data_IF_623353205616
#
_entry.id   IF_623353205616
#
_cell.length_a   1.000
_cell.length_b   1.000
_cell.length_c   1.000
_cell.angle_alpha   90.00
_cell.angle_beta   90.00
_cell.angle_gamma   90.00
#
_symmetry.space_group_name_H-M   'P 1'
#
loop_
_entity.id
_entity.type
_entity.pdbx_description
1 polymer ?
#
# COMPACT_ATOMS: atom_id res chain seq x y z
N UNK A 1 1.49 -0.67 -8.14
CA UNK A 1 1.21 -1.44 -7.77
C UNK A 1 0.50 -0.48 -6.31
N UNK A 2 -0.29 -1.62 -6.15
CA UNK A 2 -1.28 -1.12 -4.71
C UNK A 2 -1.14 -1.93 -3.93
N UNK A 3 -1.33 -1.52 -2.28
CA UNK A 3 -0.89 -2.37 -1.20
C UNK A 3 -2.17 -2.14 0.19
N UNK A 4 -1.94 -3.11 0.62
CA UNK A 4 -3.17 -3.06 1.83
C UNK A 4 -1.82 -3.64 2.92
N UNK A 5 -1.37 -3.08 3.96
CA UNK A 5 -0.51 -3.12 4.84
C UNK A 5 -1.07 -3.32 6.28
N UNK A 6 -1.75 -4.65 7.08
CA UNK A 6 -1.74 -4.77 8.48
C UNK A 6 -0.29 -4.92 8.98
N UNK A 7 -0.56 -4.59 10.29
CA UNK A 7 0.38 -3.98 11.11
C UNK A 7 1.85 -3.38 10.65
N UNK A 8 1.41 -2.46 10.08
CA UNK A 8 2.52 -2.11 8.84
C UNK A 8 4.08 -2.15 9.13
N UNK A 9 4.25 -1.89 10.59
CA UNK A 9 6.06 -2.31 11.08
C UNK A 9 6.33 -3.23 10.84
N UNK A 10 6.01 -4.73 11.34
CA UNK A 10 6.48 -5.81 10.88
C UNK A 10 6.11 -6.01 8.92
N UNK A 11 5.01 -5.95 8.80
CA UNK A 11 5.15 -6.23 7.39
C UNK A 11 5.87 -5.21 6.05
N UNK A 12 6.56 -4.00 6.43
CA UNK A 12 7.14 -3.40 5.83
C UNK A 12 8.43 -4.27 4.83
N UNK A 13 9.10 -4.86 6.21
CA UNK A 13 10.42 -5.30 6.11
C UNK A 13 10.28 -6.60 5.33
N UNK A 14 9.30 -6.77 5.44
CA UNK A 14 9.11 -8.54 4.61
C UNK A 14 8.65 -7.96 3.09
N UNK A 15 8.16 -6.77 3.01
CA UNK A 15 7.40 -6.56 1.55
C UNK A 15 8.96 -6.33 0.87
N UNK A 16 9.52 -5.45 1.18
CA UNK A 16 10.63 -4.79 0.87
C UNK A 16 11.45 -5.85 0.15
N UNK A 17 12.01 -7.40 1.27
CA UNK A 17 12.41 -8.28 0.93
C UNK A 17 12.07 -8.72 -0.71
N UNK A 18 10.64 -9.38 -0.37
CA UNK A 18 9.98 -9.91 -1.60
C UNK A 18 9.62 -9.14 -2.94
N UNK A 19 9.99 -8.16 -2.77
CA UNK A 19 9.38 -6.50 -4.20
C UNK A 19 11.03 -6.95 -4.89
N UNK A 20 12.48 -7.12 -3.95
CA UNK A 20 13.55 -7.09 -4.35
C UNK A 20 14.02 -8.85 -4.79
N UNK A 21 13.38 -9.76 -4.51
CA UNK A 21 13.90 -11.29 -4.61
C UNK A 21 12.45 -11.00 -6.20
N UNK A 22 11.80 -10.77 -6.54
CA UNK A 22 10.36 -11.02 -7.33
C UNK A 22 11.45 -9.86 -8.53
N UNK A 23 12.20 -8.90 -8.19
CA UNK A 23 12.83 -8.19 -9.24
C UNK A 23 13.70 -8.59 -9.50
N UNK A 24 14.71 -9.24 -9.03
CA UNK A 24 16.03 -10.66 -9.15
C UNK A 24 15.57 -11.69 -10.52
N UNK A 25 14.27 -12.43 -9.73
CA UNK A 25 13.86 -13.24 -10.84
C UNK A 25 13.30 -13.08 -12.19
N UNK A 26 12.53 -11.40 -12.13
CA UNK A 26 11.79 -11.43 -12.77
C UNK A 26 12.53 -10.40 -13.86
N UNK A 27 13.39 -9.32 -13.50
CA UNK A 27 13.97 -8.58 -14.07
C UNK A 27 13.48 -7.04 -14.49
N UNK A 28 12.14 -7.20 -13.54
CA UNK A 28 11.48 -6.21 -13.98
C UNK A 28 12.00 -5.29 -12.09
N UNK A 29 11.63 -3.49 -12.40
CA UNK A 29 11.68 -2.85 -11.42
C UNK A 29 10.57 -2.06 -11.37
N UNK A 30 10.23 -2.30 -9.76
CA UNK A 30 8.64 -2.01 -9.64
C UNK A 30 9.13 0.02 -9.54
N UNK A 31 7.97 0.26 -9.80
CA UNK A 31 7.75 1.90 -10.08
C UNK A 31 6.67 2.48 -9.16
N UNK A 32 7.86 3.14 -8.26
CA UNK A 32 7.71 3.33 -6.37
C UNK A 32 6.77 4.91 -6.44
N UNK A 33 6.77 5.59 -7.36
CA UNK A 33 6.24 6.88 -7.55
C UNK A 33 4.71 6.53 -7.87
N UNK A 34 4.19 5.78 -8.90
CA UNK A 34 3.30 4.80 -9.21
C UNK A 34 2.56 4.37 -8.17
N UNK A 35 3.42 3.56 -7.06
CA UNK A 35 3.11 1.91 -6.46
C UNK A 35 2.21 3.56 -4.82
N UNK A 36 1.42 2.44 -4.58
CA UNK A 36 0.50 3.31 -3.52
C UNK A 36 0.09 1.89 -2.44
N UNK A 37 0.28 2.50 -0.70
CA UNK A 37 -0.05 1.66 -0.05
C UNK A 37 -1.23 2.46 0.88
N UNK A 38 -1.96 1.33 1.47
CA UNK A 38 -2.85 2.06 2.34
C UNK A 38 -2.37 0.94 3.87
N UNK A 39 -2.56 2.13 4.98
CA UNK A 39 -1.74 1.32 6.68
C UNK A 39 -3.09 1.26 7.06
N UNK A 40 -2.67 0.04 7.44
CA UNK A 40 -4.15 -0.30 8.74
C UNK A 40 -3.32 -0.66 9.79
N UNK A 41 -3.46 0.46 10.74
CA UNK A 41 -2.94 1.24 12.15
C UNK A 41 -3.72 2.33 12.26
N UNK A 42 -3.80 2.48 14.22
CA UNK A 42 -3.76 3.57 14.70
C UNK A 42 -2.90 4.29 15.37
N UNK A 43 -1.31 3.45 15.25
CA UNK A 43 -0.52 4.05 15.75
C UNK A 43 0.22 4.91 15.07
N UNK A 44 0.18 6.14 15.26
CA UNK A 44 0.78 7.34 14.43
C UNK A 44 2.14 7.25 14.11
N UNK A 45 3.00 6.78 15.37
CA UNK A 45 4.20 6.53 15.82
C UNK A 45 4.36 5.14 14.16
N UNK A 46 3.45 4.52 14.29
CA UNK A 46 4.07 3.16 13.27
C UNK A 46 4.10 3.78 11.91
N UNK A 47 3.02 4.56 11.67
CA UNK A 47 2.74 5.16 10.22
C UNK A 47 3.52 5.84 10.21
N UNK A 48 4.19 7.00 10.43
CA UNK A 48 5.37 7.59 10.22
C UNK A 48 6.61 6.60 10.19
N UNK A 49 7.00 5.79 11.04
CA UNK A 49 7.87 4.89 10.48
C UNK A 49 8.39 4.39 9.36
N UNK A 50 6.56 3.96 9.14
CA UNK A 50 6.28 3.48 7.79
C UNK A 50 6.23 4.34 6.64
N UNK A 51 6.00 5.48 6.51
CA UNK A 51 5.94 6.47 5.29
C UNK A 51 7.23 7.03 5.63
N UNK A 52 8.16 6.82 6.43
CA UNK A 52 9.94 6.91 6.24
C UNK A 52 10.64 5.81 5.93
N UNK A 53 10.20 4.70 5.84
CA UNK A 53 10.90 3.37 5.43
C UNK A 53 10.46 2.98 4.00
N UNK A 54 8.98 3.09 3.50
CA UNK A 54 8.75 2.84 2.10
C UNK A 54 8.60 3.81 1.28
N UNK A 55 9.29 3.80 0.00
CA UNK A 55 8.96 4.74 -1.17
C UNK A 55 7.73 4.87 -1.87
N UNK A 56 6.79 4.21 -1.36
CA UNK A 56 5.03 4.17 -1.72
C UNK A 56 4.63 5.44 -1.08
N UNK A 57 3.65 5.79 -1.91
CA UNK A 57 2.53 6.91 -1.82
C UNK A 57 1.80 6.45 -0.43
N UNK A 58 2.27 6.91 0.42
CA UNK A 58 0.85 6.17 1.33
C UNK A 58 -0.42 7.15 0.84
N UNK A 59 -1.91 6.18 0.80
CA UNK A 59 -3.43 6.81 0.69
C UNK A 59 -3.83 6.88 2.32
N UNK A 60 -4.34 7.85 2.52
CA UNK A 60 -5.19 8.42 4.01
C UNK A 60 -6.53 7.73 3.57
N UNK A 61 -7.30 8.23 2.51
CA UNK A 61 -8.89 8.31 2.63
C UNK A 61 -9.20 7.37 1.51
N UNK A 62 -8.98 7.45 0.10
CA UNK A 62 -9.46 6.28 -1.27
C UNK A 62 -8.25 6.91 -2.62
N UNK A 63 -8.46 5.60 -3.45
CA UNK A 63 -7.71 6.15 -4.66
C UNK A 63 -8.54 5.66 -5.43
N UNK A 64 -8.56 6.60 -6.79
CA UNK A 64 -9.32 5.97 -7.86
C UNK A 64 -8.13 5.12 -9.05
N UNK A 65 -9.08 4.19 -9.33
CA UNK A 65 -7.81 2.83 -9.83
C UNK A 65 -8.55 1.78 -10.51
N UNK A 66 -8.35 2.51 -12.30
CA UNK A 66 -9.73 1.66 -13.12
C UNK A 66 -11.02 1.93 -13.29
N UNK A 67 -11.40 2.80 -12.85
CA UNK A 67 -12.15 3.74 -12.71
C UNK A 67 -12.99 3.25 -11.68
N UNK A 68 -13.08 2.53 -10.58
CA UNK A 68 -13.50 2.23 -9.37
C UNK A 68 -12.78 2.92 -7.99
N UNK A 69 -13.15 3.47 -7.40
CA UNK A 69 -13.15 4.23 -6.23
C UNK A 69 -12.79 2.98 -5.06
N UNK A 70 -10.70 2.97 -4.77
CA UNK A 70 -10.27 1.98 -4.36
C UNK A 70 -10.35 2.42 -2.16
N UNK A 71 -11.32 2.34 -1.31
CA UNK A 71 -11.53 3.34 0.42
C UNK A 71 -10.08 2.51 0.79
N UNK A 72 -9.99 3.08 1.80
CA UNK A 72 -8.82 2.61 2.94
C UNK A 72 -9.54 1.72 3.24
N UNK A 73 -10.97 1.23 3.51
CA UNK A 73 -11.77 0.54 4.66
C UNK A 73 -12.56 -0.34 3.45
N UNK A 74 -11.30 -1.74 3.40
CA UNK A 74 -12.19 -2.53 2.51
C UNK A 74 -13.88 -2.78 2.05
N UNK A 75 -14.17 -2.94 3.71
CA UNK A 75 -15.96 -3.07 4.18
C UNK A 75 -16.46 -1.78 3.25
N UNK A 76 -15.99 -0.90 2.88
CA UNK A 76 -16.91 0.51 2.22
C UNK A 76 -16.43 0.49 0.82
N UNK A 77 -15.74 -0.47 -0.24
CA UNK A 77 -15.38 -0.87 -1.14
C UNK A 77 -16.87 -1.34 -1.93
N UNK A 78 -17.64 -1.83 -1.64
CA UNK A 78 -18.88 -2.18 -2.48
C UNK A 78 -19.97 -0.94 -2.45
N UNK A 79 -20.17 0.03 -1.52
CA UNK A 79 -21.03 1.03 -1.36
C UNK A 79 -20.72 2.14 -1.93
N UNK A 80 -19.44 2.18 -2.34
CA UNK A 80 -18.51 3.79 -2.68
C UNK A 80 -18.70 3.41 -4.56
N UNK A 81 -18.87 2.29 -5.02
CA UNK A 81 -18.79 2.18 -5.96
C UNK A 81 -20.01 1.36 -6.82
N UNK A 82 -21.11 0.72 -6.19
CA UNK A 82 -22.38 0.11 -6.03
C UNK A 82 -23.25 0.82 -5.31
N UNK A 83 -24.06 1.69 -6.29
CA UNK A 83 -25.67 1.66 -5.55
C UNK A 83 -26.76 0.69 -5.91
#
# INVERSE_FOLDING_TARGET
>A
MILYLENPKDSTRKLLELINEFGKVTGYKINTQKSTAFLYTNNERSEREVREAIPFTIASKRIKYLGINLPKETKDLYSENYK
#
